data_IF_785797484224
#
_entry.id   IF_785797484224
#
_cell.length_a   1.000
_cell.length_b   1.000
_cell.length_c   1.000
_cell.angle_alpha   90.00
_cell.angle_beta   90.00
_cell.angle_gamma   90.00
#
_symmetry.space_group_name_H-M   'P 1'
#
loop_
_entity.id
_entity.type
_entity.pdbx_description
1 polymer ?
#
# COMPACT_ATOMS: atom_id res chain seq x y z
N UNK A 1 3.97 -3.57 -36.02
CA UNK A 1 5.86 -3.15 -35.71
C UNK A 1 5.88 -2.62 -34.31
N UNK A 2 6.31 -2.58 -33.31
CA UNK A 2 6.83 -2.07 -31.99
C UNK A 2 7.48 -1.12 -32.28
N UNK A 3 7.00 0.69 -32.54
CA UNK A 3 7.43 1.55 -32.75
C UNK A 3 8.75 2.17 -31.95
N UNK A 4 9.08 1.64 -30.64
CA UNK A 4 10.51 1.60 -29.83
C UNK A 4 11.43 0.57 -29.99
N UNK A 5 10.90 -0.38 -30.29
CA UNK A 5 11.81 -1.17 -30.34
C UNK A 5 12.31 -1.41 -29.07
N UNK A 6 11.79 -1.32 -27.90
CA UNK A 6 12.06 -0.99 -26.34
C UNK A 6 11.31 -1.82 -25.90
N UNK A 7 11.98 -3.01 -24.79
CA UNK A 7 11.14 -3.73 -23.63
C UNK A 7 11.14 -2.70 -21.95
N UNK A 8 10.07 -2.92 -21.57
CA UNK A 8 10.17 -1.98 -20.30
C UNK A 8 9.01 -3.02 -19.27
N UNK A 9 9.70 -2.84 -18.11
CA UNK A 9 8.64 -4.01 -17.00
C UNK A 9 7.18 -2.60 -16.84
N UNK A 10 7.57 -1.25 -17.14
CA UNK A 10 6.48 -0.47 -16.85
C UNK A 10 4.85 -0.37 -17.99
N UNK A 11 3.92 -0.58 -17.60
CA UNK A 11 2.80 -0.11 -18.14
C UNK A 11 2.96 1.20 -18.73
N UNK A 12 2.53 1.35 -20.16
CA UNK A 12 3.04 2.61 -20.88
C UNK A 12 1.86 3.53 -20.01
N UNK A 13 0.81 3.11 -19.64
CA UNK A 13 0.15 4.03 -18.50
C UNK A 13 0.09 4.37 -17.37
N UNK A 14 1.14 3.47 -16.60
CA UNK A 14 2.32 3.71 -15.70
C UNK A 14 2.90 4.47 -15.33
N UNK A 15 3.95 4.48 -16.59
CA UNK A 15 5.08 5.44 -16.86
C UNK A 15 4.72 6.90 -17.25
N UNK A 16 4.12 7.00 -17.76
CA UNK A 16 3.03 8.38 -18.38
C UNK A 16 2.68 8.87 -16.61
N UNK A 17 2.02 8.20 -15.92
CA UNK A 17 0.87 8.14 -14.64
C UNK A 17 2.19 9.08 -13.88
N UNK A 18 3.81 8.25 -13.83
CA UNK A 18 4.83 8.64 -13.03
C UNK A 18 5.62 9.73 -13.34
N UNK A 19 5.55 10.11 -15.04
CA UNK A 19 5.79 11.31 -15.18
C UNK A 19 5.26 12.41 -15.53
N UNK A 20 3.92 12.45 -14.80
CA UNK A 20 2.66 13.45 -14.70
C UNK A 20 3.10 13.98 -13.21
N UNK A 21 3.72 12.79 -12.20
CA UNK A 21 4.00 12.88 -10.82
C UNK A 21 4.93 14.07 -10.77
N UNK A 22 5.67 14.34 -11.64
CA UNK A 22 6.97 15.45 -11.60
C UNK A 22 6.31 16.80 -11.44
N UNK A 23 4.66 17.03 -11.90
CA UNK A 23 4.19 18.01 -12.02
C UNK A 23 4.42 18.66 -10.27
N UNK A 24 4.22 17.76 -9.62
CA UNK A 24 4.33 18.17 -8.22
C UNK A 24 5.07 18.46 -7.41
N UNK A 25 6.31 18.33 -7.79
CA UNK A 25 7.51 18.35 -7.22
C UNK A 25 7.63 19.93 -6.81
N UNK A 26 6.94 20.81 -7.14
CA UNK A 26 7.44 22.19 -6.53
C UNK A 26 6.09 22.81 -5.54
N UNK A 27 5.33 21.54 -4.95
CA UNK A 27 4.83 21.89 -3.80
C UNK A 27 6.04 21.66 -3.08
N UNK A 28 5.95 22.73 -1.73
CA UNK A 28 7.01 22.86 -0.98
C UNK A 28 7.05 22.00 0.08
N UNK A 29 5.64 21.46 1.09
CA UNK A 29 5.70 20.88 2.51
C UNK A 29 5.71 19.20 1.32
N UNK A 30 7.23 18.54 2.01
CA UNK A 30 6.94 17.17 1.61
C UNK A 30 5.68 16.27 1.81
N UNK A 31 5.43 16.23 3.40
CA UNK A 31 4.09 15.60 3.45
C UNK A 31 2.96 15.72 2.30
N UNK A 32 3.08 16.70 1.68
CA UNK A 32 1.79 17.12 1.11
C UNK A 32 1.88 17.10 -0.36
N UNK A 33 3.02 17.05 -0.64
CA UNK A 33 3.68 16.97 -2.14
C UNK A 33 3.30 15.12 -2.43
N UNK A 34 3.88 14.24 -1.06
CA UNK A 34 3.71 13.25 -1.48
C UNK A 34 2.17 12.69 -1.53
N UNK A 35 1.53 13.15 -0.38
CA UNK A 35 0.22 13.13 -0.84
C UNK A 35 -0.59 13.23 -1.97
N UNK A 36 -0.46 14.13 -2.33
CA UNK A 36 -1.16 14.79 -3.87
C UNK A 36 -0.51 13.87 -4.89
N UNK A 37 0.79 12.86 -4.73
CA UNK A 37 1.23 12.18 -5.44
C UNK A 37 0.41 11.00 -5.79
N UNK A 38 0.17 10.64 -4.46
CA UNK A 38 -0.36 9.31 -3.74
C UNK A 38 -2.12 9.50 -3.86
N UNK A 39 -2.40 10.78 -3.71
CA UNK A 39 -4.18 11.19 -4.49
C UNK A 39 -4.03 10.98 -5.98
N UNK A 40 -3.23 11.02 -6.91
CA UNK A 40 -3.37 10.91 -8.49
C UNK A 40 -2.81 9.76 -8.90
N UNK A 41 -1.98 9.09 -8.10
CA UNK A 41 -1.92 7.49 -7.86
C UNK A 41 -3.12 6.76 -7.65
N UNK A 42 -3.63 6.88 -6.79
CA UNK A 42 -4.78 6.21 -5.82
C UNK A 42 -6.43 6.57 -7.33
N UNK A 43 -6.07 7.60 -7.68
CA UNK A 43 -7.30 7.75 -8.70
C UNK A 43 -7.38 7.10 -9.92
N UNK A 44 -6.14 7.21 -10.36
CA UNK A 44 -5.45 6.20 -11.54
C UNK A 44 -5.35 4.58 -11.12
N UNK A 45 -5.60 4.41 -10.43
CA UNK A 45 -5.79 2.97 -9.50
C UNK A 45 -7.16 2.27 -9.45
N UNK A 46 -7.71 3.67 -9.39
CA UNK A 46 -9.58 3.10 -9.20
C UNK A 46 -9.39 2.85 -7.94
N UNK A 47 -8.25 3.00 -6.70
CA UNK A 47 -8.41 2.71 -5.31
C UNK A 47 -9.58 3.62 -4.76
N UNK A 48 -9.55 4.59 -4.85
CA UNK A 48 -10.14 5.76 -4.32
C UNK A 48 -11.93 5.63 -4.27
N UNK A 49 -12.46 4.58 -4.95
CA UNK A 49 -13.92 3.38 -4.90
C UNK A 49 -13.60 2.56 -4.53
N UNK A 50 -12.79 2.03 -4.22
CA UNK A 50 -12.93 0.87 -3.47
C UNK A 50 -12.96 1.00 -2.11
N UNK A 51 -13.95 0.41 -1.37
CA UNK A 51 -14.15 0.47 0.33
C UNK A 51 -13.37 -0.72 0.83
N UNK A 52 -13.37 -0.35 1.76
CA UNK A 52 -12.38 -1.10 2.74
C UNK A 52 -12.68 -2.71 3.16
N UNK A 53 -14.33 -2.49 3.55
CA UNK A 53 -15.11 -4.14 3.65
C UNK A 53 -14.91 -4.43 2.33
N UNK A 54 -15.66 -4.27 1.38
CA UNK A 54 -15.22 -5.13 0.12
C UNK A 54 -13.71 -5.41 -0.28
N UNK A 55 -12.57 -4.42 0.31
CA UNK A 55 -11.86 -5.38 -0.21
C UNK A 55 -11.24 -6.63 0.73
N UNK A 56 -11.49 -6.50 2.20
CA UNK A 56 -11.49 -7.35 2.82
C UNK A 56 -12.28 -8.89 2.60
N UNK A 57 -13.48 -8.79 2.25
CA UNK A 57 -14.20 -9.73 1.70
C UNK A 57 -13.52 -10.45 0.59
N UNK A 58 -12.80 -9.47 -0.36
CA UNK A 58 -12.46 -10.45 -1.17
C UNK A 58 -11.16 -11.09 -0.89
N UNK A 59 -10.62 -10.45 0.34
CA UNK A 59 -9.31 -11.33 0.63
C UNK A 59 -9.60 -11.92 1.54
N UNK A 60 -10.31 -12.02 2.17
CA UNK A 60 -11.14 -13.90 2.77
C UNK A 60 -11.50 -14.75 1.83
N UNK A 61 -12.63 -14.40 0.56
CA UNK A 61 -12.71 -14.82 -0.50
C UNK A 61 -11.86 -16.12 -1.03
N UNK A 62 -10.72 -15.58 -1.11
CA UNK A 62 -8.69 -15.73 -1.46
C UNK A 62 -8.58 -16.27 -0.91
N UNK A 63 -8.64 -16.29 0.24
CA UNK A 63 -8.15 -17.54 1.40
C UNK A 63 -6.57 -16.31 1.80
N UNK A 64 -6.77 -15.11 2.02
CA UNK A 64 -5.30 -14.81 2.16
C UNK A 64 -5.30 -14.60 3.96
N UNK A 65 -5.25 -15.46 4.53
CA UNK A 65 -5.40 -15.29 5.68
C UNK A 65 -3.53 -15.11 6.58
N UNK A 66 -2.88 -15.90 6.03
CA UNK A 66 -1.31 -15.86 6.02
C UNK A 66 -0.48 -14.76 5.82
N UNK A 67 -0.48 -13.99 6.30
CA UNK A 67 0.47 -12.59 6.04
C UNK A 67 2.16 -12.95 5.29
N UNK A 68 2.68 -13.90 6.38
CA UNK A 68 3.80 -14.19 5.53
C UNK A 68 4.07 -14.94 4.19
N UNK A 69 2.94 -15.81 3.89
CA UNK A 69 2.61 -16.51 2.71
C UNK A 69 2.97 -15.36 1.56
N UNK A 70 4.00 -16.18 0.39
CA UNK A 70 4.04 -15.08 -1.10
C UNK A 70 2.93 -15.41 -2.01
N UNK A 71 2.34 -14.63 -2.55
CA UNK A 71 1.58 -14.63 -3.70
C UNK A 71 2.28 -14.09 -4.98
N UNK A 72 2.08 -15.37 -5.66
CA UNK A 72 2.60 -15.00 -7.13
C UNK A 72 1.80 -14.23 -8.08
N UNK A 73 2.72 -14.17 -9.37
CA UNK A 73 1.56 -13.12 -10.31
C UNK A 73 0.27 -13.59 -10.45
N UNK A 74 -0.21 -14.96 -11.04
CA UNK A 74 -1.69 -15.41 -11.21
C UNK A 74 -2.34 -15.21 -10.05
N UNK A 75 -1.93 -15.55 -8.62
CA UNK A 75 -2.75 -15.36 -7.80
C UNK A 75 -2.96 -13.68 -7.57
N UNK A 76 -2.09 -12.98 -7.36
CA UNK A 76 -2.65 -11.50 -7.57
C UNK A 76 -3.27 -10.76 -8.21
N UNK A 77 -3.57 -11.13 -9.68
CA UNK A 77 -4.20 -11.07 -10.74
C UNK A 77 -5.96 -11.58 -10.32
N UNK A 78 -5.45 -12.46 -10.15
CA UNK A 78 -6.93 -13.04 -9.95
C UNK A 78 -7.53 -12.46 -8.57
N UNK A 79 -6.76 -12.43 -7.52
CA UNK A 79 -7.53 -11.70 -6.40
C UNK A 79 -7.85 -10.27 -6.76
N UNK A 80 -6.75 -9.41 -7.66
CA UNK A 80 -7.16 -7.95 -8.29
C UNK A 80 -8.43 -8.21 -9.41
N UNK A 81 -8.73 -8.94 -9.92
CA UNK A 81 -9.79 -9.17 -10.58
C UNK A 81 -10.82 -9.16 -10.34
N UNK A 82 -11.05 -9.81 -9.10
CA UNK A 82 -12.19 -10.14 -8.21
C UNK A 82 -12.30 -8.40 -7.27
N UNK A 83 -11.38 -8.03 -7.21
CA UNK A 83 -11.88 -6.47 -6.54
C UNK A 83 -12.39 -5.20 -7.48
N UNK A 84 -11.82 -5.59 -8.93
CA UNK A 84 -12.36 -4.66 -9.61
C UNK A 84 -13.06 -4.92 -10.57
N UNK A 85 -13.79 -6.31 -10.87
CA UNK A 85 -15.14 -6.68 -11.37
C UNK A 85 -16.27 -6.11 -10.07
N UNK A 86 -16.09 -6.24 -8.70
CA UNK A 86 -16.94 -5.75 -8.17
C UNK A 86 -17.16 -4.02 -7.66
N UNK A 87 -16.20 -3.46 -7.84
CA UNK A 87 -16.03 -1.62 -8.36
C UNK A 87 -16.77 -1.82 -9.50
N UNK A 88 -16.66 -2.22 -10.75
CA UNK A 88 -17.20 -1.93 -12.16
C UNK A 88 -18.93 -2.19 -12.01
N UNK A 89 -19.10 -3.35 -11.33
CA UNK A 89 -20.97 -3.24 -11.05
C UNK A 89 -21.49 -2.23 -10.08
N UNK A 90 -20.33 -1.56 -9.41
CA UNK A 90 -20.81 -0.17 -8.69
C UNK A 90 -20.44 1.10 -9.85
N UNK A 91 -19.27 0.58 -11.12
CA UNK A 91 -19.00 2.18 -11.16
C UNK A 91 -18.32 1.65 -12.43
N UNK A 92 -19.36 1.58 -13.33
CA UNK A 92 -19.28 0.74 -14.96
C UNK A 92 -18.73 1.51 -15.71
N UNK A 93 -18.77 2.96 -15.97
CA UNK A 93 -17.65 3.48 -16.32
C UNK A 93 -16.69 4.72 -16.05
N UNK A 94 -16.41 3.73 -14.94
CA UNK A 94 -15.08 4.71 -14.27
C UNK A 94 -13.74 3.63 -14.18
N UNK A 95 -14.46 2.28 -14.45
CA UNK A 95 -13.31 0.86 -14.12
C UNK A 95 -13.29 0.43 -15.30
N UNK A 96 -12.13 0.21 -15.98
CA UNK A 96 -11.82 -0.43 -16.97
C UNK A 96 -11.07 -1.68 -16.62
N UNK A 97 -11.47 -3.08 -15.93
CA UNK A 97 -11.26 -4.33 -15.23
C UNK A 97 -9.54 -4.39 -16.06
N UNK A 98 -9.64 -4.92 -16.91
CA UNK A 98 -8.29 -5.58 -17.41
C UNK A 98 -7.05 -4.21 -17.19
N UNK A 99 -7.49 -2.92 -17.56
CA UNK A 99 -6.60 -2.17 -17.25
C UNK A 99 -6.02 -1.64 -16.14
N UNK A 100 -7.30 -2.13 -14.83
CA UNK A 100 -6.74 -1.87 -14.03
C UNK A 100 -5.93 -2.68 -13.05
N UNK A 101 -6.30 -3.43 -12.90
CA UNK A 101 -5.66 -5.27 -12.92
C UNK A 101 -3.89 -5.09 -13.28
N UNK A 102 -3.83 -4.56 -14.84
CA UNK A 102 -2.31 -4.34 -15.00
C UNK A 102 -1.87 -3.39 -14.19
N UNK A 103 -2.36 -2.36 -14.13
CA UNK A 103 -1.67 -1.09 -13.39
C UNK A 103 -1.31 -1.45 -11.86
N UNK A 104 -2.23 -1.75 -11.12
CA UNK A 104 -2.40 -2.15 -10.11
C UNK A 104 -1.30 -3.18 -9.49
N UNK A 105 -1.01 -3.82 -10.21
CA UNK A 105 -0.19 -5.06 -10.33
C UNK A 105 1.53 -4.40 -10.80
N UNK A 106 0.98 -3.59 -11.90
CA UNK A 106 2.56 -3.14 -12.14
C UNK A 106 2.41 -2.64 -10.53
N UNK A 107 2.17 -1.33 -10.46
CA UNK A 107 2.01 -0.76 -9.06
C UNK A 107 2.83 -1.53 -7.76
N UNK A 108 2.06 -2.38 -7.42
CA UNK A 108 2.37 -3.36 -6.47
C UNK A 108 3.97 -3.69 -6.13
N UNK A 109 4.20 -4.53 -7.96
CA UNK A 109 5.24 -5.10 -7.80
C UNK A 109 6.47 -4.10 -8.13
N UNK A 110 6.41 -3.00 -8.68
CA UNK A 110 7.34 -1.74 -8.20
C UNK A 110 7.30 -1.36 -6.83
N UNK A 111 6.36 -1.33 -5.58
CA UNK A 111 6.59 -0.98 -4.11
C UNK A 111 7.07 -2.05 -3.69
N UNK A 112 6.62 -3.63 -4.09
CA UNK A 112 7.05 -5.11 -3.30
C UNK A 112 7.67 -5.64 -3.66
N UNK A 113 7.80 -5.65 -5.10
CA UNK A 113 9.14 -6.74 -5.83
C UNK A 113 10.21 -6.22 -6.79
N UNK A 114 10.48 -5.26 -6.30
CA UNK A 114 11.48 -4.53 -7.29
C UNK A 114 13.10 -5.44 -8.09
N UNK A 115 13.14 -6.71 -6.81
CA UNK A 115 14.05 -7.67 -7.96
C UNK A 115 13.35 -7.99 -9.37
N UNK A 116 11.99 -8.51 -9.02
CA UNK A 116 11.21 -8.98 -10.21
C UNK A 116 10.88 -10.44 -9.78
N UNK A 117 11.26 -10.68 -8.87
CA UNK A 117 11.00 -12.23 -8.41
C UNK A 117 9.51 -12.94 -8.63
N UNK A 118 8.60 -12.11 -9.05
CA UNK A 118 7.00 -12.35 -9.36
C UNK A 118 6.46 -12.86 -8.07
N UNK A 119 6.82 -12.29 -7.26
CA UNK A 119 6.08 -12.45 -5.77
C UNK A 119 6.11 -11.46 -4.72
N UNK A 120 5.35 -11.11 -3.82
CA UNK A 120 4.94 -10.31 -2.72
C UNK A 120 4.07 -10.76 -1.48
N UNK A 121 4.75 -10.56 -0.81
CA UNK A 121 3.99 -11.11 0.74
C UNK A 121 2.56 -10.87 0.62
N UNK A 122 1.69 -11.57 1.15
CA UNK A 122 0.40 -11.08 1.94
C UNK A 122 0.29 -10.24 2.76
N UNK A 123 0.96 -9.49 3.63
CA UNK A 123 0.77 -8.64 4.73
C UNK A 123 1.53 -7.21 3.56
N UNK A 124 2.21 -7.42 2.26
CA UNK A 124 2.57 -6.32 1.54
C UNK A 124 1.19 -5.69 0.73
N UNK A 125 0.98 -6.57 -0.48
CA UNK A 125 -0.66 -6.67 -0.88
C UNK A 125 -1.34 -5.70 -0.28
N UNK A 126 -1.96 -6.60 0.57
CA UNK A 126 -2.90 -5.98 2.03
C UNK A 126 -2.34 -4.45 2.56
N UNK A 127 -1.23 -4.45 2.59
CA UNK A 127 -0.73 -3.11 3.22
C UNK A 127 -0.80 -1.61 1.94
N UNK A 128 -0.37 -2.46 0.76
CA UNK A 128 -0.61 -1.53 -0.80
C UNK A 128 -1.91 -1.03 -1.09
N UNK A 129 -3.45 -2.08 -1.00
CA UNK A 129 -4.30 -1.82 -1.11
C UNK A 129 -5.03 -0.83 0.20
N UNK A 130 -4.93 -1.38 1.38
CA UNK A 130 -5.85 -0.57 2.30
C UNK A 130 -5.28 0.82 2.51
N UNK A 131 -3.74 1.10 2.28
CA UNK A 131 -3.39 2.14 2.52
C UNK A 131 -4.32 3.25 1.42
N UNK A 132 -4.33 2.88 0.21
CA UNK A 132 -4.69 3.79 -0.91
C UNK A 132 -6.40 3.31 -0.98
N UNK A 133 -7.21 2.42 0.12
CA UNK A 133 -8.56 2.14 -0.41
C UNK A 133 -9.34 3.63 0.07
N UNK A 134 -10.75 3.74 0.10
CA UNK A 134 -11.82 4.15 0.58
C UNK A 134 -12.40 3.60 2.05
N UNK A 135 -11.48 4.49 2.77
CA UNK A 135 -11.92 4.00 4.52
C UNK A 135 -11.33 5.31 5.51
N UNK A 136 -11.94 5.52 6.45
CA UNK A 136 -11.18 7.01 7.39
C UNK A 136 -9.98 6.35 7.37
N UNK A 137 -9.15 7.00 8.05
CA UNK A 137 -8.03 6.75 8.32
C UNK A 137 -7.85 6.11 9.56
N UNK A 138 -8.86 6.00 10.91
CA UNK A 138 -8.66 5.17 11.72
C UNK A 138 -8.92 3.49 11.47
N UNK A 139 -9.79 3.73 11.00
CA UNK A 139 -10.20 2.14 10.49
C UNK A 139 -8.73 1.66 9.49
N UNK A 140 -8.14 2.40 8.65
CA UNK A 140 -7.01 1.43 7.87
C UNK A 140 -5.88 1.29 8.65
N UNK A 141 -5.91 1.90 10.24
CA UNK A 141 -4.64 1.80 10.73
C UNK A 141 -5.09 0.61 11.85
N UNK A 142 -6.48 0.87 12.28
CA UNK A 142 -6.71 -0.45 13.03
C UNK A 142 -6.59 -1.89 12.03
N UNK A 143 -7.18 -1.72 10.95
CA UNK A 143 -6.58 -2.99 10.21
C UNK A 143 -5.47 -3.38 10.19
N UNK A 144 -4.56 -2.15 9.24
CA UNK A 144 -3.17 -2.65 9.06
C UNK A 144 -2.62 -3.22 10.60
N UNK A 145 -2.45 -2.32 11.89
CA UNK A 145 -2.30 -2.92 12.89
C UNK A 145 -2.67 -4.87 13.13
N UNK A 146 -3.59 -4.57 13.30
CA UNK A 146 -3.77 -6.29 13.18
C UNK A 146 -3.66 -7.04 12.38
N UNK A 147 -3.03 -6.58 11.43
CA UNK A 147 -2.16 -7.41 10.72
C UNK A 147 -0.79 -8.00 11.07
N UNK A 148 -0.86 -7.51 11.95
CA UNK A 148 0.66 -7.58 12.46
C UNK A 148 0.82 -8.08 14.12
N UNK A 149 -0.59 -7.61 14.61
CA UNK A 149 -0.36 -8.03 16.00
C UNK A 149 -0.79 -9.53 16.47
N UNK A 150 -0.61 -10.15 17.32
CA UNK A 150 -0.50 -11.28 18.16
C UNK A 150 -2.24 -11.38 17.85
N UNK A 151 -2.46 -12.72 18.15
CA UNK A 151 -3.96 -13.30 18.28
C UNK A 151 -4.45 -12.88 19.90
N UNK A 152 -3.54 -12.12 20.62
CA UNK A 152 -4.04 -11.75 22.17
C UNK A 152 -4.24 -10.20 21.97
N UNK A 153 -3.60 -9.67 20.92
CA UNK A 153 -3.98 -8.11 19.75
C UNK A 153 -2.95 -7.06 20.71
N UNK A 154 -1.37 -8.65 20.98
CA UNK A 154 -0.26 -7.47 21.41
C UNK A 154 0.82 -7.06 20.23
N UNK A 155 1.22 -6.52 20.05
CA UNK A 155 2.27 -5.74 19.04
C UNK A 155 3.99 -5.88 19.80
N UNK A 156 4.85 -6.37 19.14
CA UNK A 156 6.57 -5.94 19.65
C UNK A 156 6.90 -5.43 18.49
N UNK A 157 8.15 -4.85 19.24
CA UNK A 157 8.37 -3.71 18.22
C UNK A 157 9.26 -4.65 16.59
N UNK A 158 9.60 -6.03 16.41
CA UNK A 158 9.19 -6.75 15.46
C UNK A 158 7.64 -6.66 14.58
N UNK A 159 6.90 -6.88 15.07
CA UNK A 159 5.63 -6.67 14.34
C UNK A 159 4.94 -5.34 13.74
N UNK A 160 5.69 -4.33 14.91
CA UNK A 160 5.43 -2.85 14.59
C UNK A 160 6.38 -2.93 12.91
N UNK A 161 7.79 -2.97 13.27
CA UNK A 161 8.93 -3.26 12.07
C UNK A 161 8.30 -3.66 10.91
N UNK A 162 7.79 -4.92 10.70
CA UNK A 162 6.77 -5.58 9.88
C UNK A 162 6.04 -4.55 8.78
N UNK A 163 4.93 -3.63 9.53
CA UNK A 163 4.09 -2.96 9.12
C UNK A 163 4.60 -1.77 8.88
N UNK A 164 5.97 -0.87 9.29
CA UNK A 164 6.43 0.39 8.82
C UNK A 164 7.25 -0.23 7.59
N UNK A 165 8.10 -1.25 7.79
CA UNK A 165 9.02 -1.58 6.53
C UNK A 165 8.11 -1.77 5.34
N UNK A 166 7.10 -2.45 5.19
CA UNK A 166 5.91 -2.28 4.12
C UNK A 166 5.22 -0.86 3.92
N UNK A 167 4.87 -0.33 5.06
CA UNK A 167 4.26 1.06 4.55
C UNK A 167 5.77 2.30 3.97
N UNK A 168 6.37 1.88 4.41
CA UNK A 168 7.72 3.06 4.12
C UNK A 168 8.04 2.65 2.73
N UNK A 169 7.90 1.66 1.72
CA UNK A 169 7.98 1.07 0.98
C UNK A 169 7.13 1.94 -0.42
N UNK A 170 6.00 2.21 -0.07
CA UNK A 170 4.84 2.79 -0.91
C UNK A 170 5.51 4.78 -1.18
N UNK A 171 6.11 5.35 -0.19
CA UNK A 171 6.63 7.08 -0.40
C UNK A 171 8.03 6.55 -1.16
N UNK A 172 8.33 5.24 -0.44
CA UNK A 172 10.34 5.35 -1.28
C UNK A 172 10.30 5.20 -3.08
N UNK A 173 8.98 4.13 -3.19
CA UNK A 173 8.75 4.22 -4.80
C UNK A 173 8.38 5.53 -5.24
N UNK A 174 8.02 6.17 -5.07
CA UNK A 174 7.76 7.80 -5.51
C UNK A 174 8.76 8.62 -5.36
N UNK A 175 10.38 8.28 -4.99
CA UNK A 175 11.49 9.02 -4.39
C UNK A 175 11.20 9.71 -3.33
N UNK A 176 9.82 9.80 -2.09
CA UNK A 176 9.81 10.80 -1.67
C UNK A 176 10.57 10.13 0.17
N UNK A 177 11.16 8.74 0.25
CA UNK A 177 11.67 8.50 1.41
C UNK A 177 12.53 9.46 2.33
N UNK A 178 12.93 10.17 1.81
CA UNK A 178 14.37 10.93 2.49
C UNK A 178 13.18 11.75 3.69
N UNK A 179 12.47 12.58 3.15
CA UNK A 179 11.00 13.41 4.15
C UNK A 179 10.22 12.34 5.21
N UNK A 180 10.48 10.74 5.20
CA UNK A 180 9.81 9.90 5.99
C UNK A 180 10.68 9.49 6.91
N UNK A 181 12.34 9.91 6.90
CA UNK A 181 12.85 9.09 7.94
C UNK A 181 13.96 8.06 7.42
N UNK A 182 13.83 7.91 5.92
CA UNK A 182 14.60 6.98 4.92
C UNK A 182 14.11 5.76 5.36
N UNK A 183 14.81 4.92 4.50
CA UNK A 183 14.54 3.42 4.36
C UNK A 183 14.62 2.84 5.60
N UNK A 184 15.40 2.88 6.93
CA UNK A 184 15.76 2.64 7.72
C UNK A 184 14.53 2.93 8.99
N UNK A 185 13.73 1.68 9.33
CA UNK A 185 12.32 2.32 9.82
C UNK A 185 12.82 2.19 11.56
N UNK A 186 14.29 1.52 12.00
CA UNK A 186 14.22 1.07 13.40
C UNK A 186 13.86 2.35 14.48
N UNK A 187 14.41 3.60 14.02
CA UNK A 187 14.22 4.26 14.84
C UNK A 187 12.79 4.80 14.79
N UNK A 188 11.89 4.70 14.23
CA UNK A 188 10.43 4.88 14.41
C UNK A 188 10.07 3.85 14.90
N UNK A 189 10.16 3.01 14.92
CA UNK A 189 10.11 1.58 15.89
C UNK A 189 10.03 2.13 17.46
N UNK A 190 11.73 2.62 17.67
CA UNK A 190 12.04 2.84 18.88
C UNK A 190 11.38 3.68 19.57
N UNK A 191 11.09 5.17 18.54
CA UNK A 191 10.53 6.13 19.12
C UNK A 191 9.14 5.55 19.58
N UNK A 192 8.06 4.85 18.93
CA UNK A 192 6.96 4.19 19.23
C UNK A 192 6.62 3.87 20.19
N UNK A 193 7.80 2.93 20.64
CA UNK A 193 7.77 2.27 22.11
C UNK A 193 8.40 2.95 22.99
N UNK A 194 9.35 3.36 22.67
CA UNK A 194 9.44 4.99 24.00
C UNK A 194 7.74 5.71 24.25
N UNK A 195 7.50 6.21 23.10
CA UNK A 195 6.46 6.89 23.40
C UNK A 195 5.37 5.98 24.63
N UNK A 196 5.04 5.03 24.12
CA UNK A 196 4.53 4.20 25.07
C UNK A 196 4.34 3.96 26.37
N UNK A 197 5.85 3.69 26.47
CA UNK A 197 6.21 3.92 27.70
C UNK A 197 5.85 5.38 28.76
N UNK A 198 6.52 6.30 28.07
CA UNK A 198 6.44 7.22 28.49
C UNK A 198 4.80 7.97 29.18
N UNK A 199 4.29 7.18 27.74
CA UNK A 199 2.29 7.55 28.68
C UNK A 199 1.63 6.30 29.77
N UNK A 200 2.74 5.45 28.90
CA UNK A 200 2.35 4.66 30.58
C UNK A 200 2.27 4.91 31.81
N UNK A 201 3.81 5.42 31.78
CA UNK A 201 4.40 6.07 33.77
C UNK A 201 3.12 7.36 33.76
N UNK A 202 3.11 8.37 33.15
CA UNK A 202 2.38 9.96 33.19
C UNK A 202 1.16 9.12 33.54
N UNK A 203 -0.03 7.92 33.13
CA UNK A 203 -0.91 7.59 33.23
C UNK A 203 -0.87 6.59 34.96
N UNK A 204 0.06 6.30 35.18
CA UNK A 204 0.26 5.53 36.53
C UNK A 204 0.62 6.83 37.75
N UNK A 205 1.25 8.52 37.40
CA UNK A 205 1.28 8.99 38.36
C UNK A 205 0.12 10.34 38.52
N UNK A 206 -1.30 9.21 37.54
CA UNK A 206 -2.31 9.91 37.83
C UNK A 206 -3.47 9.42 38.70
N UNK A 207 -2.99 8.45 39.32
CA UNK A 207 -3.91 7.82 40.70
C UNK A 207 -3.46 7.64 41.49
#
# INVERSE_FOLDING_TARGET
>A
IHQTQTTCWDHPKMAELYQSLADLNNVRFSAYRTAMKLRRLQKALCLDLMSMPMACEVFDQHGLKQNEQLLDIPQLVTCLTSLYQRLEQSHAHLVNVPLCVDMCLNWLLNVYDTGRTGKIRTLSFKTGVISLCKAHLEDKYRFLFRQVASATGFCDQRRLGLLLHDSIQIPRQLGEVASFGGSNIEPSVRSCFQFVIVVRSETQDQY
#
